data_IF_589806144645
#
_entry.id   IF_589806144645
#
_cell.length_a   1.000
_cell.length_b   1.000
_cell.length_c   1.000
_cell.angle_alpha   90.00
_cell.angle_beta   90.00
_cell.angle_gamma   90.00
#
_symmetry.space_group_name_H-M   'P 1'
#
loop_
_entity.id
_entity.type
_entity.pdbx_description
1 polymer ?
#
# COMPACT_ATOMS: atom_id res chain seq x y z
N UNK A 1 3.24 -42.69 9.23
CA UNK A 1 3.99 -41.75 8.75
C UNK A 1 4.16 -41.56 7.62
N UNK A 2 3.67 -42.60 6.66
CA UNK A 2 4.21 -42.25 4.79
C UNK A 2 2.95 -41.43 4.27
N UNK A 3 1.55 -41.56 5.49
CA UNK A 3 0.62 -40.44 4.46
C UNK A 3 0.48 -39.18 5.23
N UNK A 4 1.10 -38.87 6.51
CA UNK A 4 1.74 -37.38 6.95
C UNK A 4 3.22 -36.52 6.04
N UNK A 5 4.04 -37.69 5.34
CA UNK A 5 4.42 -36.89 4.78
C UNK A 5 4.42 -37.04 3.46
N UNK A 6 3.73 -37.53 2.84
CA UNK A 6 2.84 -37.29 1.72
C UNK A 6 1.53 -36.09 1.75
N UNK A 7 1.47 -35.68 2.32
CA UNK A 7 0.44 -34.65 2.98
C UNK A 7 1.24 -33.34 3.25
N UNK A 8 2.76 -33.48 3.69
CA UNK A 8 3.29 -32.47 4.17
C UNK A 8 4.31 -31.93 2.57
N UNK A 9 4.44 -32.70 1.86
CA UNK A 9 5.24 -32.92 0.06
C UNK A 9 4.19 -32.34 -0.36
N UNK A 10 2.26 -32.51 -0.40
CA UNK A 10 1.36 -31.75 -1.19
C UNK A 10 1.53 -30.53 -0.73
N UNK A 11 1.31 -30.03 0.24
CA UNK A 11 1.67 -28.18 0.74
C UNK A 11 2.79 -27.81 0.68
N UNK A 12 4.36 -28.44 0.99
CA UNK A 12 5.29 -27.73 0.12
C UNK A 12 5.18 -27.74 -1.64
N UNK A 13 4.45 -27.82 -2.62
CA UNK A 13 4.24 -27.77 -3.50
C UNK A 13 3.68 -27.04 -3.73
N UNK A 14 2.12 -26.59 -3.29
CA UNK A 14 1.09 -25.62 -3.31
C UNK A 14 1.86 -24.37 -2.93
N UNK A 15 2.29 -24.78 -1.58
CA UNK A 15 2.76 -23.36 -1.20
C UNK A 15 4.01 -22.14 -2.39
N UNK A 16 4.77 -23.36 -2.62
CA UNK A 16 6.07 -22.85 -3.86
C UNK A 16 5.09 -22.45 -5.15
N UNK A 17 4.62 -22.87 -5.47
CA UNK A 17 3.55 -22.61 -6.66
C UNK A 17 2.97 -21.39 -6.14
N UNK A 18 1.85 -20.88 -5.16
CA UNK A 18 1.85 -19.89 -5.09
C UNK A 18 2.44 -19.12 -4.72
N UNK A 19 3.72 -19.35 -4.01
CA UNK A 19 4.49 -18.15 -3.86
C UNK A 19 5.18 -17.82 -5.28
N UNK A 20 6.00 -18.64 -5.92
CA UNK A 20 5.39 -18.10 -7.33
C UNK A 20 4.74 -17.70 -8.41
N UNK A 21 3.43 -17.59 -8.04
CA UNK A 21 2.90 -16.93 -8.79
C UNK A 21 2.76 -15.16 -8.16
N UNK A 22 2.62 -15.13 -6.84
CA UNK A 22 2.77 -13.66 -5.82
C UNK A 22 4.22 -13.22 -6.34
N UNK A 23 5.37 -13.84 -6.07
CA UNK A 23 6.59 -12.91 -6.98
C UNK A 23 6.32 -12.41 -8.08
N UNK A 24 5.69 -13.42 -8.75
CA UNK A 24 5.70 -12.84 -10.48
C UNK A 24 4.49 -11.88 -10.33
N UNK A 25 3.48 -11.79 -9.73
CA UNK A 25 2.11 -10.96 -10.64
C UNK A 25 1.28 -10.06 -9.45
N UNK A 26 2.44 -10.06 -8.35
CA UNK A 26 1.73 -9.15 -6.93
C UNK A 26 1.93 -7.62 -7.31
N UNK A 27 3.08 -7.20 -8.23
CA UNK A 27 3.82 -5.83 -8.19
C UNK A 27 2.99 -5.47 -9.48
N UNK A 28 2.92 -6.26 -10.04
CA UNK A 28 1.72 -5.90 -11.29
C UNK A 28 -0.04 -5.73 -11.50
N UNK A 29 -0.17 -6.35 -10.40
CA UNK A 29 -1.69 -6.35 -9.64
C UNK A 29 -1.47 -5.15 -8.83
N UNK A 30 -0.68 -4.58 -8.28
CA UNK A 30 -0.47 -3.52 -7.19
C UNK A 30 -0.55 -2.68 -8.31
N UNK A 31 0.09 -2.28 -9.17
CA UNK A 31 -0.08 -1.27 -10.48
C UNK A 31 -0.96 -1.12 -11.37
N UNK A 32 -1.85 -2.21 -11.36
CA UNK A 32 -2.89 -2.12 -12.07
C UNK A 32 -4.20 -1.68 -11.10
N UNK A 33 -3.87 -2.37 -9.79
CA UNK A 33 -5.22 -2.23 -8.85
C UNK A 33 -5.03 -0.46 -8.43
N UNK A 34 -3.31 0.40 -8.46
CA UNK A 34 -3.51 1.64 -8.29
C UNK A 34 -4.30 2.47 -9.25
N UNK A 35 -3.92 2.10 -10.51
CA UNK A 35 -4.36 2.57 -11.33
C UNK A 35 -5.45 2.94 -11.63
N UNK A 36 -6.51 1.87 -11.44
CA UNK A 36 -7.70 1.97 -11.73
C UNK A 36 -8.44 2.68 -10.41
N UNK A 37 -8.23 2.30 -9.37
CA UNK A 37 -8.19 3.41 -8.20
C UNK A 37 -8.51 4.73 -8.44
N UNK A 38 -7.20 5.48 -8.56
CA UNK A 38 -6.92 6.93 -9.31
C UNK A 38 -7.56 7.36 -10.11
N UNK A 39 -7.78 6.29 -11.17
CA UNK A 39 -8.95 6.58 -12.74
C UNK A 39 -9.84 6.86 -11.96
N UNK A 40 -10.44 5.97 -11.92
CA UNK A 40 -12.18 5.76 -11.04
C UNK A 40 -12.40 7.23 -10.14
N UNK A 41 -11.51 7.40 -8.78
CA UNK A 41 -11.91 8.00 -8.14
C UNK A 41 -11.81 9.68 -8.73
N UNK A 42 -10.32 10.03 -9.60
CA UNK A 42 -10.70 10.95 -10.55
C UNK A 42 -11.30 11.38 -11.73
N UNK A 43 -12.03 10.26 -12.56
CA UNK A 43 -13.80 10.78 -13.12
C UNK A 43 -14.27 10.85 -12.46
N UNK A 44 -14.67 10.13 -11.45
CA UNK A 44 -16.02 10.64 -10.24
C UNK A 44 -15.68 11.90 -9.81
N UNK A 45 -14.60 13.06 -9.31
CA UNK A 45 -14.45 13.78 -9.03
C UNK A 45 -15.16 15.17 -10.26
N UNK A 46 -15.00 14.67 -11.15
CA UNK A 46 -15.64 15.78 -12.15
C UNK A 46 -17.25 15.72 -12.33
N UNK A 47 -18.48 15.18 -11.16
CA UNK A 47 -19.16 15.27 -10.90
C UNK A 47 -19.29 15.88 -9.65
N UNK A 48 -20.16 16.72 -9.65
CA UNK A 48 -20.51 17.61 -8.28
C UNK A 48 -21.59 16.60 -7.66
N UNK A 49 -21.03 16.36 -6.34
CA UNK A 49 -22.55 16.11 -5.05
C UNK A 49 -22.11 14.52 -4.91
N UNK A 50 -20.84 14.05 -5.50
CA UNK A 50 -20.84 12.43 -5.56
C UNK A 50 -19.79 12.18 -4.31
N UNK A 51 -18.52 12.87 -4.38
CA UNK A 51 -17.43 12.85 -3.53
C UNK A 51 -17.94 13.16 -1.68
N UNK A 52 -17.86 12.23 -1.07
CA UNK A 52 -18.14 12.77 0.79
C UNK A 52 -17.01 13.40 1.06
N UNK A 53 -16.37 14.03 0.33
CA UNK A 53 -15.27 14.58 0.85
C UNK A 53 -14.98 15.89 0.20
N UNK A 54 -15.69 16.10 -0.75
CA UNK A 54 -15.27 17.17 -2.30
C UNK A 54 -14.91 18.40 -1.07
N UNK A 55 -15.87 19.12 -0.22
CA UNK A 55 -16.09 19.93 0.20
C UNK A 55 -14.67 20.32 1.47
N UNK A 56 -14.19 19.03 1.75
CA UNK A 56 -12.94 19.28 2.39
C UNK A 56 -11.83 19.24 1.54
N UNK A 57 -11.79 18.60 0.35
CA UNK A 57 -10.49 18.36 -0.71
C UNK A 57 -10.69 19.76 -1.21
N UNK A 58 -11.74 20.57 -1.85
CA UNK A 58 -11.75 21.95 -2.25
C UNK A 58 -11.60 23.12 -1.25
N UNK A 59 -11.85 23.06 0.02
CA UNK A 59 -10.98 23.68 0.78
C UNK A 59 -9.32 24.00 1.22
N UNK A 60 -8.90 22.23 1.33
CA UNK A 60 -7.69 22.23 1.52
C UNK A 60 -6.62 22.33 0.24
N UNK A 61 -7.37 22.42 -1.24
CA UNK A 61 -6.51 22.62 -1.93
C UNK A 61 -6.48 24.45 -2.28
N UNK A 62 -7.73 24.92 -2.00
CA UNK A 62 -7.62 26.23 -2.05
C UNK A 62 -6.69 27.08 -0.87
N UNK A 63 -6.34 26.17 0.55
CA UNK A 63 -5.37 26.67 1.20
C UNK A 63 -4.17 26.62 0.53
N UNK A 64 -3.86 24.96 -0.14
CA UNK A 64 -2.13 25.02 -0.69
C UNK A 64 -2.14 25.32 -1.61
N UNK A 65 -3.10 26.08 -2.28
CA UNK A 65 -2.70 26.88 -3.95
C UNK A 65 -2.74 28.14 -3.11
N UNK A 66 -2.68 29.17 -1.90
CA UNK A 66 -2.38 30.17 -1.97
C UNK A 66 -3.51 31.09 -2.07
N UNK A 67 -4.69 30.13 -2.49
CA UNK A 67 -5.94 31.20 -3.12
C UNK A 67 -6.32 30.99 -4.55
N UNK A 68 -5.43 30.51 -5.21
CA UNK A 68 -5.26 30.82 -6.68
C UNK A 68 -6.78 29.61 -7.58
N UNK A 69 -6.30 28.50 -6.61
CA UNK A 69 -7.67 27.46 -7.04
C UNK A 69 -8.66 27.77 -6.11
N UNK A 70 -10.05 27.97 -6.43
CA UNK A 70 -11.29 27.61 -5.82
C UNK A 70 -12.05 27.16 -6.50
N UNK A 71 -13.28 26.14 -5.62
CA UNK A 71 -14.69 25.90 -5.82
C UNK A 71 -14.37 24.66 -6.47
N UNK A 72 -14.51 24.56 -7.80
CA UNK A 72 -14.79 23.62 -8.83
C UNK A 72 -13.74 23.47 -9.46
N UNK A 73 -13.24 24.60 -9.99
CA UNK A 73 -11.31 24.69 -10.59
C UNK A 73 -10.46 24.03 -10.03
N UNK A 74 -10.79 23.51 -8.51
CA UNK A 74 -9.55 23.47 -7.66
C UNK A 74 -10.26 21.90 -7.68
N UNK A 75 -11.05 21.09 -7.76
CA UNK A 75 -11.72 19.74 -7.68
C UNK A 75 -11.32 19.50 -9.46
N UNK A 76 -11.71 20.48 -10.02
CA UNK A 76 -10.87 19.63 -11.48
C UNK A 76 -9.76 19.43 -11.64
N UNK A 77 -8.53 20.48 -11.15
CA UNK A 77 -7.32 20.57 -11.24
C UNK A 77 -6.77 18.78 -10.32
N UNK A 78 -7.41 18.45 -9.16
CA UNK A 78 -7.45 16.96 -8.46
C UNK A 78 -8.04 16.16 -9.57
N UNK A 79 -9.00 16.20 -9.37
CA UNK A 79 -9.63 15.10 -10.85
C UNK A 79 -8.68 14.86 -11.76
N UNK A 80 -8.01 16.19 -12.67
CA UNK A 80 -7.01 15.69 -13.62
C UNK A 80 -6.07 14.97 -13.46
N UNK A 81 -5.32 15.56 -12.01
CA UNK A 81 -4.25 14.93 -11.45
C UNK A 81 -4.27 13.59 -11.30
N UNK A 82 -5.48 12.92 -10.57
CA UNK A 82 -5.72 11.58 -10.38
C UNK A 82 -5.86 11.01 -11.48
N UNK A 83 -6.49 11.61 -12.50
CA UNK A 83 -6.58 10.67 -13.78
C UNK A 83 -5.30 10.61 -14.38
N UNK A 84 -4.28 11.36 -14.71
CA UNK A 84 -3.25 11.58 -15.23
C UNK A 84 -2.65 10.42 -14.60
N UNK A 85 -2.28 10.19 -12.87
CA UNK A 85 -1.91 9.33 -12.46
C UNK A 85 -2.73 8.24 -12.65
N UNK A 86 -3.34 8.07 -12.72
CA UNK A 86 -3.91 6.26 -12.93
C UNK A 86 -3.90 6.09 -14.23
N UNK A 87 -4.17 7.14 -15.10
CA UNK A 87 -3.54 6.19 -16.71
C UNK A 87 -2.04 6.13 -16.67
N UNK A 88 -0.90 6.79 -16.19
CA UNK A 88 0.23 6.15 -15.86
C UNK A 88 0.37 4.79 -15.13
N UNK A 89 -0.18 4.61 -13.96
CA UNK A 89 0.03 3.30 -13.42
C UNK A 89 -0.44 2.08 -14.23
N UNK A 90 -1.69 2.88 -14.78
CA UNK A 90 -2.55 1.50 -15.51
C UNK A 90 -1.81 1.26 -16.71
N UNK A 91 -1.26 2.27 -18.18
CA UNK A 91 -0.70 1.86 -18.70
C UNK A 91 0.83 1.45 -18.67
N UNK A 92 1.66 1.56 -17.71
CA UNK A 92 3.17 1.20 -17.51
C UNK A 92 3.94 1.95 -18.01
N UNK A 93 3.75 2.93 -18.46
CA UNK A 93 4.56 4.34 -19.44
C UNK A 93 4.45 5.47 -18.44
N UNK A 94 5.53 6.12 -18.09
CA UNK A 94 6.30 7.20 -17.50
C UNK A 94 5.81 7.27 -16.17
N UNK A 95 6.05 5.85 -15.55
CA UNK A 95 5.76 4.99 -13.75
C UNK A 95 6.84 6.15 -13.47
N UNK A 96 7.83 6.68 -13.61
CA UNK A 96 8.73 8.10 -13.40
C UNK A 96 7.81 9.13 -12.84
N UNK A 97 7.56 9.45 -13.65
CA UNK A 97 6.07 10.87 -13.57
C UNK A 97 5.22 10.70 -12.94
N UNK A 98 4.73 8.93 -12.86
CA UNK A 98 3.62 9.20 -12.46
C UNK A 98 3.01 8.44 -10.77
N UNK A 99 4.51 8.25 -10.32
CA UNK A 99 5.02 8.14 -8.43
C UNK A 99 5.29 9.69 -7.84
N UNK A 100 5.86 10.45 -9.00
CA UNK A 100 6.35 11.75 -8.70
C UNK A 100 5.36 12.54 -8.13
N UNK A 101 3.95 12.29 -9.12
CA UNK A 101 2.37 12.80 -9.31
C UNK A 101 2.58 12.61 -7.87
N UNK A 102 1.49 11.01 -7.98
CA UNK A 102 1.16 10.29 -6.83
C UNK A 102 1.69 11.26 -5.55
N UNK A 103 2.89 11.03 -5.51
CA UNK A 103 3.64 11.49 -3.84
C UNK A 103 3.07 12.95 -3.79
N UNK A 104 3.18 13.82 -4.83
CA UNK A 104 2.80 15.20 -4.39
C UNK A 104 1.29 15.38 -4.30
N UNK A 105 0.16 14.50 -4.84
CA UNK A 105 -1.05 14.77 -4.70
C UNK A 105 -1.44 14.18 -3.50
N UNK A 106 -0.53 12.90 -2.70
CA UNK A 106 -0.54 11.93 -1.33
C UNK A 106 -0.69 13.06 -0.58
N UNK A 107 0.88 13.75 -0.72
CA UNK A 107 0.88 15.23 0.51
C UNK A 107 -0.59 16.32 0.36
N UNK A 108 -0.85 16.52 -0.56
CA UNK A 108 -2.46 17.26 -1.19
C UNK A 108 -3.50 16.46 -0.04
N UNK A 109 -3.53 15.41 -0.51
CA UNK A 109 -4.63 14.58 0.09
C UNK A 109 -4.75 14.22 1.70
N UNK A 110 -3.52 13.96 2.42
CA UNK A 110 -3.49 13.88 3.25
C UNK A 110 -2.96 15.36 4.25
N UNK A 111 -2.96 16.44 4.04
CA UNK A 111 -3.17 17.94 4.16
C UNK A 111 -3.87 18.10 5.29
N UNK A 112 -5.67 17.70 5.07
CA UNK A 112 -6.44 18.15 6.37
C UNK A 112 -5.96 17.47 7.61
N UNK A 113 -5.35 16.46 7.64
CA UNK A 113 -5.38 15.54 8.70
C UNK A 113 -4.40 16.91 9.57
N UNK A 114 -3.77 17.84 9.18
CA UNK A 114 -3.05 19.23 9.78
C UNK A 114 -3.63 20.02 10.13
N UNK A 115 -4.76 20.34 8.87
CA UNK A 115 -5.38 21.39 8.62
C UNK A 115 -6.26 21.56 9.48
N UNK A 116 -7.15 20.87 9.43
CA UNK A 116 -8.25 20.31 9.94
C UNK A 116 -8.61 19.42 11.01
N UNK A 117 -7.70 19.27 11.80
CA UNK A 117 -8.00 18.33 12.82
C UNK A 117 -9.23 18.12 13.47
N UNK A 118 -9.55 19.67 13.90
CA UNK A 118 -11.15 19.63 14.96
C UNK A 118 -12.47 18.88 14.28
N UNK A 119 -12.10 19.13 12.49
CA UNK A 119 -13.56 18.63 11.73
C UNK A 119 -13.38 16.88 11.65
N UNK A 120 -11.78 16.48 12.33
CA UNK A 120 -11.44 14.86 11.47
C UNK A 120 -11.70 14.29 12.68
N UNK A 121 -11.77 14.58 14.03
CA UNK A 121 -11.31 13.83 14.95
C UNK A 121 -12.57 14.17 15.74
N UNK A 122 -13.03 13.38 16.22
CA UNK A 122 -14.58 13.28 17.29
C UNK A 122 -14.07 13.33 18.59
N UNK A 123 -14.07 14.72 19.44
CA UNK A 123 -14.14 14.81 20.63
C UNK A 123 -15.12 13.83 21.52
N UNK A 124 -14.93 13.52 23.02
CA UNK A 124 -13.79 13.38 23.67
C UNK A 124 -12.73 12.34 23.20
N UNK A 125 -13.53 11.41 22.30
CA UNK A 125 -12.52 9.82 22.38
C UNK A 125 -11.03 10.02 20.96
N UNK A 126 -11.44 10.74 20.37
CA UNK A 126 -10.56 11.27 19.01
C UNK A 126 -11.05 10.24 18.13
N UNK A 127 -12.07 9.81 18.13
CA UNK A 127 -12.18 9.07 17.17
C UNK A 127 -12.13 9.37 15.84
N UNK A 128 -11.84 8.50 14.82
CA UNK A 128 -11.60 9.23 13.27
C UNK A 128 -13.15 9.11 12.83
N UNK A 129 -13.66 10.36 11.98
CA UNK A 129 -14.71 10.54 11.24
C UNK A 129 -14.36 9.60 9.83
N UNK A 130 -15.62 9.22 9.53
CA UNK A 130 -15.55 8.39 8.15
C UNK A 130 -14.62 9.58 6.97
N UNK A 131 -14.42 10.99 6.70
CA UNK A 131 -13.61 11.61 6.49
C UNK A 131 -12.19 11.25 6.40
N UNK A 132 -11.80 11.43 7.96
CA UNK A 132 -10.60 11.19 8.56
C UNK A 132 -9.90 9.81 8.33
N UNK A 133 -10.54 8.57 8.06
CA UNK A 133 -10.24 6.71 7.79
C UNK A 133 -10.24 7.11 6.28
N UNK A 134 -10.85 7.72 5.71
CA UNK A 134 -10.53 8.08 4.14
C UNK A 134 -9.49 8.29 3.60
N UNK A 135 -9.13 9.17 4.26
CA UNK A 135 -7.89 9.84 3.59
C UNK A 135 -6.76 8.99 4.71
N UNK A 136 -6.78 8.65 6.11
CA UNK A 136 -5.65 7.76 6.81
C UNK A 136 -5.77 6.46 5.69
N UNK A 137 -6.39 6.02 5.05
CA UNK A 137 -5.96 4.97 3.97
C UNK A 137 -4.89 5.38 3.19
N UNK A 138 -4.97 6.26 3.14
CA UNK A 138 -3.91 7.00 1.73
C UNK A 138 -2.66 6.49 1.66
N UNK A 139 -2.29 6.19 3.13
CA UNK A 139 -1.06 5.80 3.89
C UNK A 139 -0.46 4.38 2.98
N UNK A 140 -1.47 3.57 2.62
CA UNK A 140 -1.58 2.48 1.94
C UNK A 140 -1.38 2.71 0.16
N UNK A 141 -1.77 3.29 -0.26
CA UNK A 141 -1.47 4.05 -1.50
C UNK A 141 0.08 4.51 -1.40
N UNK A 142 0.47 5.20 -0.72
CA UNK A 142 2.21 5.64 -0.28
C UNK A 142 2.77 4.45 -0.27
N UNK A 143 2.69 3.62 0.70
CA UNK A 143 3.39 2.36 0.61
C UNK A 143 3.52 1.66 -0.64
N UNK A 144 2.17 1.34 -1.32
CA UNK A 144 2.25 0.78 -2.32
C UNK A 144 2.77 1.41 -3.95
N UNK A 145 2.88 2.45 -3.66
CA UNK A 145 4.03 3.34 -4.69
C UNK A 145 5.26 3.53 -4.21
N UNK A 146 5.62 3.50 -2.86
CA UNK A 146 7.67 2.85 -2.81
C UNK A 146 7.19 1.57 -3.41
N UNK A 147 6.79 0.41 -3.46
CA UNK A 147 6.78 -0.79 -3.53
C UNK A 147 7.30 -0.82 -5.28
N UNK A 148 6.29 0.03 -5.26
CA UNK A 148 6.40 0.02 -7.52
C UNK A 148 7.64 0.99 -7.90
N UNK A 149 7.80 2.37 -7.01
CA UNK A 149 9.34 2.62 -7.03
C UNK A 149 10.46 1.69 -6.84
N UNK A 150 10.08 1.60 -6.60
CA UNK A 150 11.65 0.38 -5.94
C UNK A 150 12.19 -0.65 -7.05
N UNK A 151 11.23 -1.19 -7.70
CA UNK A 151 11.70 -1.62 -9.30
C UNK A 151 12.07 -1.02 -10.09
N UNK A 152 12.06 0.18 -10.24
CA UNK A 152 13.23 0.93 -11.12
C UNK A 152 14.44 0.75 -11.04
N UNK A 153 14.52 0.97 -9.52
CA UNK A 153 16.24 0.54 -8.89
C UNK A 153 16.76 -0.61 -8.94
N UNK A 154 16.35 -1.80 -9.71
CA UNK A 154 16.07 -3.25 -9.78
C UNK A 154 15.92 -4.31 -9.16
N UNK A 155 15.07 -3.53 -7.61
CA UNK A 155 14.63 -4.25 -6.87
C UNK A 155 13.40 -6.05 -7.50
N UNK A 156 13.75 -6.67 -6.72
CA UNK A 156 13.12 -7.68 -6.57
C UNK A 156 12.54 -8.60 -6.02
N UNK A 157 11.38 -8.77 -5.78
CA UNK A 157 10.51 -9.86 -5.03
C UNK A 157 11.42 -11.18 -5.21
N UNK A 158 12.31 -11.99 -4.17
CA UNK A 158 12.95 -13.18 -4.43
C UNK A 158 12.02 -14.21 -3.45
N UNK A 159 11.53 -15.27 -4.08
CA UNK A 159 11.12 -16.05 -3.00
C UNK A 159 12.62 -16.95 -3.02
N UNK A 160 12.59 -17.21 -1.40
CA UNK A 160 12.85 -18.36 -1.26
C UNK A 160 12.54 -19.82 -0.41
N UNK A 161 12.44 -20.53 -1.05
CA UNK A 161 11.46 -21.59 -0.99
C UNK A 161 12.42 -22.48 0.64
N UNK A 162 11.81 -21.93 1.36
CA UNK A 162 12.20 -22.82 2.69
C UNK A 162 11.45 -23.97 3.10
N UNK A 163 11.40 -25.33 2.42
CA UNK A 163 10.70 -26.14 3.03
C UNK A 163 10.54 -26.01 4.17
N UNK A 164 8.89 -26.30 4.50
CA UNK A 164 8.54 -26.72 6.16
C UNK A 164 9.31 -28.06 6.74
N UNK A 165 9.83 -28.88 6.60
CA UNK A 165 10.68 -29.92 6.75
C UNK A 165 12.08 -29.06 7.22
N UNK A 166 12.50 -28.22 6.51
CA UNK A 166 13.73 -27.49 7.47
C UNK A 166 13.13 -26.89 8.04
N UNK A 167 12.19 -25.69 7.73
CA UNK A 167 11.92 -25.17 9.18
C UNK A 167 11.61 -25.80 10.30
N UNK A 168 10.89 -26.87 10.37
CA UNK A 168 10.76 -27.71 11.40
C UNK A 168 11.98 -28.18 11.89
N UNK A 169 13.01 -28.85 11.29
CA UNK A 169 14.16 -29.33 11.61
C UNK A 169 14.88 -28.16 12.27
N UNK A 170 15.30 -26.99 11.27
CA UNK A 170 15.90 -26.05 12.48
C UNK A 170 14.83 -25.58 13.85
N UNK A 171 13.81 -25.56 13.78
CA UNK A 171 12.86 -25.40 15.30
C UNK A 171 13.32 -26.38 16.50
N UNK A 172 13.07 -27.71 15.63
CA UNK A 172 13.60 -28.84 16.91
C UNK A 172 15.21 -29.07 17.14
N UNK A 173 15.93 -28.58 16.17
CA UNK A 173 17.21 -28.23 16.64
C UNK A 173 17.97 -26.79 17.26
N UNK A 174 17.25 -26.18 17.67
CA UNK A 174 16.86 -24.72 18.38
C UNK A 174 16.81 -25.21 19.59
N UNK A 175 15.18 -25.94 19.69
CA UNK A 175 15.17 -26.26 21.25
C UNK A 175 15.79 -27.67 21.80
N UNK A 176 16.07 -28.56 21.23
CA UNK A 176 17.15 -29.40 21.73
C UNK A 176 18.69 -28.82 22.06
N UNK A 177 19.34 -27.25 21.74
CA UNK A 177 20.70 -26.95 21.73
C UNK A 177 20.18 -25.80 23.04
N UNK A 178 18.75 -25.04 23.42
CA UNK A 178 18.14 -24.62 24.33
C UNK A 178 17.95 -25.50 25.89
N UNK A 179 17.91 -26.98 25.80
CA UNK A 179 17.48 -27.67 26.47
C UNK A 179 19.27 -28.71 26.89
N UNK A 180 20.40 -28.38 26.58
CA UNK A 180 21.37 -28.59 26.82
C UNK A 180 22.07 -27.84 28.02
N UNK A 181 22.06 -28.23 28.46
CA UNK A 181 23.33 -27.54 30.16
C UNK A 181 24.24 -27.79 29.21
N UNK A 182 25.05 -25.96 29.46
CA UNK A 182 26.12 -25.91 29.65
C UNK A 182 27.28 -26.54 30.21
N UNK A 183 27.86 -27.97 30.01
CA UNK A 183 28.90 -29.08 30.78
C UNK A 183 29.86 -27.30 31.31
N UNK A 184 30.06 -27.17 33.10
CA UNK A 184 31.39 -26.00 33.17
C UNK A 184 32.39 -27.21 32.58
N UNK A 185 33.25 -26.16 32.08
CA UNK A 185 34.66 -26.70 31.61
C UNK A 185 35.43 -27.10 33.28
N UNK A 186 35.47 -27.96 33.21
CA UNK A 186 36.20 -28.32 34.25
C UNK A 186 37.73 -27.74 34.30
N UNK A 187 38.09 -27.20 35.18
CA UNK A 187 39.70 -26.06 35.45
C UNK A 187 40.37 -27.61 36.05
#
# INVERSE_FOLDING_TARGET
>A
MKTLTTLFDRFDHLDTSMNRWLVAHSIALLRIGMGIVFLGFGVLKFFPGISPIEDLATRTTHVLTLGVLSGHDAMDFVAGLECIIGICFLTGRFLRVGVWLMAAQMIGAMSPLLIYPGELFIKPYFAPTLAAQYIIKDIILVAAGMVIASTWTGARIVAEPESFRVSLRKRIAKVHRSVQPQTPATA
#
